data_IF_015676057054
#
_entry.id   IF_015676057054
#
_cell.length_a   1.000
_cell.length_b   1.000
_cell.length_c   1.000
_cell.angle_alpha   90.00
_cell.angle_beta   90.00
_cell.angle_gamma   90.00
#
_symmetry.space_group_name_H-M   'P 1'
#
loop_
_entity.id
_entity.type
_entity.pdbx_description
1 polymer ?
#
# COMPACT_ATOMS: atom_id res chain seq x y z
N UNK A 1 -11.95 11.03 5.63
CA UNK A 1 -11.40 10.40 6.28
C UNK A 1 -10.24 10.48 5.01
N UNK A 2 -8.93 9.77 6.09
CA UNK A 2 -7.38 9.34 4.80
C UNK A 2 -6.49 8.19 5.52
N UNK A 3 -6.49 6.75 4.33
CA UNK A 3 -6.25 6.15 4.38
C UNK A 3 -4.73 5.40 4.03
N UNK A 4 -4.27 5.14 4.72
CA UNK A 4 -3.14 5.10 4.16
C UNK A 4 -2.10 3.37 4.57
N UNK A 5 -2.16 3.02 2.60
CA UNK A 5 -1.46 1.46 2.95
C UNK A 5 0.16 1.71 2.76
N UNK A 6 0.45 0.96 3.92
CA UNK A 6 2.15 1.25 4.47
C UNK A 6 2.44 -0.06 3.57
N UNK A 7 3.62 -0.17 3.55
CA UNK A 7 4.28 -1.82 3.32
C UNK A 7 5.96 -1.08 3.19
N UNK A 8 7.08 -1.25 3.26
CA UNK A 8 8.40 -1.55 3.12
C UNK A 8 9.08 -0.23 2.55
N UNK A 9 8.73 0.24 1.10
CA UNK A 9 9.87 0.81 0.40
C UNK A 9 8.55 1.94 0.03
N UNK A 10 7.24 1.70 -0.13
CA UNK A 10 6.08 2.72 -1.41
C UNK A 10 5.91 1.62 -2.23
N UNK A 11 7.15 0.54 -3.17
CA UNK A 11 6.77 0.45 -4.49
C UNK A 11 5.71 -0.69 -4.44
N UNK A 12 5.42 -1.64 -3.81
CA UNK A 12 4.83 -2.84 -4.14
C UNK A 12 3.52 -3.37 -3.70
N UNK A 13 3.53 -3.76 -2.46
CA UNK A 13 2.46 -4.22 -1.66
C UNK A 13 1.24 -3.03 -1.25
N UNK A 14 2.03 -1.68 -0.83
CA UNK A 14 1.12 -1.05 -0.58
C UNK A 14 0.59 -0.32 -1.75
N UNK A 15 1.02 0.13 -3.28
CA UNK A 15 0.47 -0.15 -4.38
C UNK A 15 -0.45 -0.75 -4.81
N UNK A 16 -0.44 -1.86 -4.84
CA UNK A 16 -1.25 -3.10 -5.34
C UNK A 16 -2.80 -2.87 -4.39
N UNK A 17 -2.53 -2.65 -2.62
CA UNK A 17 -3.92 -3.01 -1.84
C UNK A 17 -4.56 -1.02 -2.21
N UNK A 18 -3.54 -0.55 -2.49
CA UNK A 18 -4.35 1.25 -3.10
C UNK A 18 -5.07 1.19 -4.02
N UNK A 19 -4.42 0.59 -5.10
CA UNK A 19 -4.88 0.31 -6.61
C UNK A 19 -6.23 -0.84 -6.65
N UNK A 20 -6.37 -1.32 -5.66
CA UNK A 20 -7.23 -2.57 -5.49
C UNK A 20 -8.70 -1.86 -4.61
N UNK A 21 -8.08 -1.21 -3.99
CA UNK A 21 -9.09 -0.51 -3.17
C UNK A 21 -9.84 1.06 -4.06
N UNK A 22 -9.18 1.60 -5.02
CA UNK A 22 -9.68 2.50 -6.05
C UNK A 22 -10.28 1.71 -7.11
N UNK A 23 -10.20 0.76 -7.06
CA UNK A 23 -10.88 -0.19 -7.78
C UNK A 23 -10.20 -0.22 -9.35
N UNK A 24 -8.75 0.41 -9.40
CA UNK A 24 -7.55 0.07 -10.31
C UNK A 24 -7.93 -1.41 -10.69
N UNK A 25 -7.24 -2.17 -9.99
CA UNK A 25 -7.39 -3.40 -9.56
C UNK A 25 -8.72 -4.60 -9.59
N UNK A 26 -8.89 -5.69 -10.14
CA UNK A 26 -10.11 -6.21 -10.02
C UNK A 26 -9.77 -6.77 -9.10
N UNK A 27 -11.27 -7.65 -8.27
CA UNK A 27 -11.18 -8.08 -7.19
C UNK A 27 -11.81 -9.49 -7.40
N UNK A 28 -12.37 -9.82 -8.43
CA UNK A 28 -12.74 -10.60 -8.87
C UNK A 28 -12.16 -12.06 -9.86
N UNK A 29 -10.98 -11.40 -9.92
CA UNK A 29 -10.07 -11.91 -10.88
C UNK A 29 -8.38 -11.72 -10.78
N UNK A 30 -7.51 -12.69 -10.88
CA UNK A 30 -6.28 -12.68 -10.89
C UNK A 30 -5.98 -11.15 -12.08
N UNK A 31 -5.36 -10.35 -12.13
CA UNK A 31 -4.57 -9.57 -12.82
C UNK A 31 -3.56 -9.75 -13.56
N UNK A 32 -3.07 -9.23 -14.84
CA UNK A 32 -1.81 -9.57 -15.62
C UNK A 32 -0.79 -8.92 -15.13
N UNK A 33 -0.09 -9.29 -15.46
CA UNK A 33 1.85 -8.32 -15.55
C UNK A 33 1.57 -7.47 -15.69
N UNK A 34 1.04 -6.82 -17.41
CA UNK A 34 0.81 -5.69 -17.86
C UNK A 34 -0.31 -4.72 -16.94
N UNK A 35 -0.86 -5.44 -16.12
CA UNK A 35 -1.82 -4.75 -15.59
C UNK A 35 -0.74 -3.82 -14.17
N UNK A 36 -0.51 -4.97 -13.71
CA UNK A 36 0.79 -3.93 -12.78
C UNK A 36 1.51 -3.50 -13.28
N UNK A 37 2.28 -3.17 -14.52
CA UNK A 37 3.05 -2.82 -14.72
C UNK A 37 2.61 -1.09 -15.11
N UNK A 38 1.26 -1.30 -15.29
CA UNK A 38 1.07 0.00 -15.73
C UNK A 38 0.39 0.72 -14.48
N UNK A 39 0.52 0.39 -13.51
CA UNK A 39 0.12 0.83 -12.42
C UNK A 39 0.75 2.36 -11.75
N UNK A 40 -0.13 3.22 -11.28
CA UNK A 40 0.80 4.41 -10.85
C UNK A 40 1.48 4.03 -9.61
N UNK A 41 3.21 4.08 -9.76
CA UNK A 41 4.08 3.89 -8.68
C UNK A 41 4.54 2.76 -8.61
N UNK A 42 4.07 1.95 -9.03
CA UNK A 42 4.38 0.36 -9.03
C UNK A 42 6.30 0.19 -9.63
N UNK A 43 6.93 -0.14 -8.86
CA UNK A 43 8.39 -0.27 -8.76
C UNK A 43 9.19 0.78 -8.85
N UNK A 44 8.76 2.13 -8.53
CA UNK A 44 8.95 3.31 -8.70
C UNK A 44 9.60 4.07 -8.18
N UNK A 45 9.05 4.06 -6.69
CA UNK A 45 9.47 4.54 -5.25
C UNK A 45 11.29 4.54 -5.37
N UNK A 46 11.70 6.03 -5.27
CA UNK A 46 13.32 5.91 -5.07
C UNK A 46 13.37 5.67 -3.31
N UNK A 47 14.73 5.12 -3.17
CA UNK A 47 15.32 4.85 -1.74
C UNK A 47 14.93 6.33 -0.75
N UNK A 48 15.03 7.55 -1.50
CA UNK A 48 14.72 8.73 -0.56
C UNK A 48 13.93 8.73 -0.39
N UNK A 49 12.29 8.53 -1.08
CA UNK A 49 11.09 9.09 -0.87
C UNK A 49 10.50 8.14 0.16
N UNK A 50 11.31 7.21 0.35
CA UNK A 50 10.75 6.18 1.80
C UNK A 50 10.31 7.06 3.48
N UNK A 51 9.34 6.88 3.64
CA UNK A 51 8.72 7.97 4.74
C UNK A 51 7.51 9.08 3.58
N UNK A 52 8.02 9.29 2.94
CA UNK A 52 6.85 10.20 2.23
C UNK A 52 5.76 9.65 1.83
N UNK A 53 4.41 9.75 2.08
CA UNK A 53 2.93 9.86 1.51
C UNK A 53 2.66 9.93 0.00
N UNK A 54 2.30 9.11 -0.62
CA UNK A 54 2.09 9.44 -1.93
C UNK A 54 0.62 9.41 -1.94
N UNK A 55 -0.21 10.37 -2.54
CA UNK A 55 -1.57 10.61 -3.01
C UNK A 55 -1.90 9.21 -3.93
N UNK A 56 -2.85 8.82 -3.99
CA UNK A 56 -3.59 7.58 -4.88
C UNK A 56 -4.70 8.00 -5.42
N UNK A 57 -5.22 8.53 -5.40
CA UNK A 57 -7.00 9.01 -4.93
C UNK A 57 -8.06 9.29 -3.83
N UNK A 58 -9.47 9.41 -4.47
CA UNK A 58 -10.54 9.48 -3.24
C UNK A 58 -11.05 8.01 -3.99
N UNK A 59 -11.61 7.81 -2.63
CA UNK A 59 -12.64 6.12 -2.91
C UNK A 59 -14.30 6.41 -3.26
N UNK A 60 -14.83 5.52 -3.02
CA UNK A 60 -16.37 5.99 -3.65
C UNK A 60 -17.05 6.44 -1.97
N UNK A 61 -16.01 6.71 -1.16
CA UNK A 61 -17.03 7.09 0.02
C UNK A 61 -16.47 8.40 0.66
N UNK A 62 -15.13 8.78 -0.15
CA UNK A 62 -14.72 10.21 0.04
C UNK A 62 -13.13 9.99 0.65
N UNK A 63 -12.82 8.84 0.68
CA UNK A 63 -11.45 8.78 1.44
C UNK A 63 -10.37 9.36 0.46
N UNK A 64 -9.65 9.80 1.29
CA UNK A 64 -8.08 10.20 0.44
C UNK A 64 -7.19 8.82 0.81
N UNK A 65 -6.87 7.77 0.19
CA UNK A 65 -6.07 7.02 -0.36
C UNK A 65 -4.70 7.26 -0.95
N UNK A 66 -3.49 6.72 0.05
CA UNK A 66 -2.25 7.25 0.44
C UNK A 66 -1.39 5.92 0.53
N UNK A 67 -0.57 6.12 -0.02
CA UNK A 67 0.95 4.73 0.28
C UNK A 67 2.25 5.49 0.98
N UNK A 68 2.51 4.70 1.82
CA UNK A 68 3.74 5.21 2.34
C UNK A 68 4.91 3.79 2.55
N UNK A 69 5.93 4.19 2.47
CA UNK A 69 7.41 3.69 2.72
C UNK A 69 7.64 3.03 4.78
N UNK A 70 7.71 2.24 5.29
CA UNK A 70 8.22 2.32 6.16
C UNK A 70 9.55 1.93 7.14
N UNK A 71 9.78 1.04 5.95
CA UNK A 71 11.02 0.32 6.53
C UNK A 71 11.25 -1.25 7.40
N UNK A 72 12.20 -1.05 8.59
CA UNK A 72 11.62 -2.02 9.70
C UNK A 72 10.94 -1.66 10.69
N UNK A 73 11.68 -0.14 10.98
CA UNK A 73 10.50 0.18 12.32
C UNK A 73 9.46 0.86 12.02
N UNK A 74 8.25 0.05 11.69
CA UNK A 74 6.86 0.74 11.58
C UNK A 74 6.44 0.89 12.47
N UNK A 75 6.03 0.14 13.74
CA UNK A 75 5.86 0.81 14.79
C UNK A 75 5.88 2.05 15.54
N UNK A 76 7.16 2.15 15.42
CA UNK A 76 8.15 3.58 15.92
C UNK A 76 7.56 4.56 14.84
N UNK A 77 7.95 4.51 13.79
CA UNK A 77 7.54 5.49 12.43
C UNK A 77 5.89 5.71 12.97
N UNK A 78 4.48 4.49 13.03
CA UNK A 78 3.29 4.74 13.34
C UNK A 78 3.03 5.44 14.49
N UNK A 79 3.70 5.52 15.40
CA UNK A 79 3.80 6.06 16.80
C UNK A 79 4.09 7.61 16.64
N UNK A 80 5.22 7.99 16.28
CA UNK A 80 5.89 9.29 15.45
C UNK A 80 4.58 9.71 15.00
N UNK A 81 3.93 9.38 13.49
CA UNK A 81 2.99 10.22 13.15
C UNK A 81 1.73 10.54 14.14
N UNK A 82 1.32 9.27 14.39
CA UNK A 82 0.32 9.60 15.53
C UNK A 82 0.64 10.45 16.46
N UNK A 83 1.12 10.66 17.14
CA UNK A 83 1.89 11.43 18.35
C UNK A 83 1.90 13.07 17.62
N UNK A 84 2.50 12.86 16.74
CA UNK A 84 3.03 14.54 15.48
C UNK A 84 1.65 14.79 14.98
N UNK A 85 0.46 14.33 14.62
CA UNK A 85 -0.70 14.39 14.63
C UNK A 85 -1.39 15.10 15.40
N UNK A 86 -1.15 14.45 16.47
CA UNK A 86 -2.33 14.49 17.75
C UNK A 86 -1.65 16.13 18.01
N UNK A 87 -0.22 16.58 18.25
CA UNK A 87 0.40 17.72 19.06
C UNK A 87 0.05 18.89 17.78
N UNK A 88 -0.20 18.59 16.34
CA UNK A 88 -1.00 19.45 15.59
C UNK A 88 -2.17 19.99 15.78
N UNK A 89 -2.77 18.94 16.67
CA UNK A 89 -4.95 19.26 16.70
C UNK A 89 -5.15 18.56 15.76
N UNK A 90 -4.67 17.46 14.52
CA UNK A 90 -4.96 17.06 13.83
C UNK A 90 -6.29 15.59 14.59
N UNK A 91 -6.91 15.84 14.27
CA UNK A 91 -7.97 13.97 14.23
C UNK A 91 -7.46 12.76 13.98
N UNK A 92 -6.73 12.29 14.57
CA UNK A 92 -6.58 10.89 14.05
C UNK A 92 -7.54 9.50 14.06
N UNK A 93 -8.56 9.68 14.64
CA UNK A 93 -9.82 8.85 14.00
C UNK A 93 -10.11 8.85 12.53
N UNK A 94 -9.86 10.01 12.24
CA UNK A 94 -10.14 10.04 10.75
C UNK A 94 -8.71 9.60 9.83
N UNK A 95 -7.04 8.47 10.42
CA UNK A 95 -6.69 8.07 10.18
C UNK A 95 -6.73 6.44 9.76
N UNK A 96 -7.03 6.12 9.32
CA UNK A 96 -6.49 4.88 8.88
C UNK A 96 -5.00 4.45 8.62
N UNK A 97 -3.92 3.42 8.94
CA UNK A 97 -2.98 2.95 8.75
C UNK A 97 -3.18 1.33 9.07
N UNK A 98 -3.11 1.04 7.55
CA UNK A 98 -3.02 -0.01 6.94
C UNK A 98 -2.26 -0.94 6.94
N UNK A 99 -1.64 -2.18 7.10
CA UNK A 99 -0.56 -2.92 6.84
C UNK A 99 -1.13 -3.55 5.34
N UNK A 100 0.09 -3.66 4.91
CA UNK A 100 -0.12 -4.44 3.24
C UNK A 100 1.07 -5.14 2.79
N UNK A 101 1.94 -5.49 4.46
CA UNK A 101 3.04 -6.40 4.07
C UNK A 101 2.56 -8.01 4.86
N UNK A 102 1.38 -8.29 4.91
CA UNK A 102 0.73 -9.59 5.86
C UNK A 102 0.71 -10.21 4.69
N UNK A 103 0.73 -9.89 3.86
CA UNK A 103 0.24 -10.37 2.04
C UNK A 103 1.49 -10.31 1.44
N UNK A 104 2.76 -10.38 1.54
CA UNK A 104 3.72 -10.23 0.67
C UNK A 104 4.95 -12.08 1.21
N UNK A 105 4.53 -12.54 0.06
CA UNK A 105 5.61 -13.80 -0.03
C UNK A 105 7.29 -13.66 -0.26
N UNK A 106 8.09 -14.52 -0.27
CA UNK A 106 9.70 -13.99 -0.66
C UNK A 106 9.91 -13.74 -1.50
N UNK A 107 8.93 -14.08 -2.81
CA UNK A 107 9.29 -13.83 -4.31
C UNK A 107 9.12 -12.58 -4.47
N UNK A 108 8.01 -11.71 -3.98
CA UNK A 108 8.12 -10.49 -3.70
C UNK A 108 9.26 -9.46 -2.94
N UNK A 109 9.71 -10.45 -2.10
CA UNK A 109 10.58 -9.70 -0.80
C UNK A 109 12.07 -9.49 -2.09
N UNK A 110 12.20 -10.49 -2.37
CA UNK A 110 13.41 -10.78 -3.25
C UNK A 110 13.41 -10.00 -4.78
N UNK A 111 12.11 -10.56 -5.23
CA UNK A 111 12.24 -9.26 -6.44
C UNK A 111 12.76 -7.79 -5.90
N UNK A 112 12.03 -7.68 -5.08
CA UNK A 112 11.54 -5.96 -4.23
C UNK A 112 13.47 -5.68 -4.29
N UNK A 113 13.83 -6.29 -3.71
CA UNK A 113 15.34 -6.08 -3.61
C UNK A 113 15.91 -5.79 -4.67
N UNK A 114 15.72 -7.17 -5.46
CA UNK A 114 16.78 -7.01 -6.89
C UNK A 114 16.39 -5.83 -8.03
N UNK A 115 15.17 -5.61 -8.09
CA UNK A 115 14.94 -3.75 -8.72
C UNK A 115 15.14 -2.96 -7.78
N UNK A 116 14.70 -2.80 -6.49
CA UNK A 116 14.95 -1.31 -5.97
C UNK A 116 16.43 -1.13 -5.34
N UNK A 117 16.91 -2.02 -5.11
CA UNK A 117 18.48 -2.15 -4.25
C UNK A 117 19.09 -2.28 -5.34
N UNK A 118 19.05 -3.14 -6.25
CA UNK A 118 20.38 -3.76 -6.84
C UNK A 118 20.31 -3.19 -8.57
N UNK A 119 18.83 -2.12 -8.63
CA UNK A 119 18.80 -1.58 -10.14
C UNK A 119 18.37 -2.59 -10.82
N UNK A 120 17.97 -3.80 -10.63
CA UNK A 120 17.96 -4.86 -11.91
C UNK A 120 16.38 -4.85 -12.37
N UNK A 121 16.10 -3.93 -12.28
CA UNK A 121 14.35 -3.77 -12.73
C UNK A 121 13.54 -4.66 -13.78
N UNK A 122 14.39 -5.29 -14.51
CA UNK A 122 13.83 -6.07 -15.74
C UNK A 122 13.87 -7.24 -14.75
N UNK A 123 14.29 -7.89 -14.23
CA UNK A 123 14.81 -9.20 -13.13
C UNK A 123 14.09 -9.50 -12.07
N UNK A 124 14.07 -7.81 -11.41
CA UNK A 124 12.87 -8.12 -9.87
C UNK A 124 11.83 -7.73 -10.29
N UNK A 125 11.43 -6.87 -11.16
CA UNK A 125 9.93 -6.64 -11.28
C UNK A 125 8.99 -7.69 -11.93
N UNK A 126 9.54 -8.79 -12.58
CA UNK A 126 8.69 -10.02 -13.42
C UNK A 126 8.93 -10.57 -11.56
N UNK A 127 8.99 -11.03 -11.04
CA UNK A 127 9.24 -11.63 -9.83
C UNK A 127 8.43 -11.14 -8.61
N UNK A 128 8.42 -9.80 -8.81
CA UNK A 128 7.23 -9.30 -7.52
C UNK A 128 6.51 -9.27 -8.19
N UNK A 129 5.92 -9.00 -9.21
CA UNK A 129 4.74 -9.37 -9.99
C UNK A 129 4.21 -10.93 -9.52
N UNK A 130 4.78 -11.63 -9.86
CA UNK A 130 4.53 -13.01 -9.68
C UNK A 130 4.45 -13.59 -8.14
N UNK A 131 5.15 -13.11 -7.27
CA UNK A 131 5.32 -13.01 -5.74
C UNK A 131 3.81 -12.99 -5.44
N UNK A 132 3.25 -11.28 -6.52
CA UNK A 132 1.88 -10.58 -5.56
C UNK A 132 0.76 -11.26 -6.36
N UNK A 133 0.96 -11.94 -7.81
CA UNK A 133 0.04 -12.83 -7.92
C UNK A 133 -0.40 -13.91 -7.39
N UNK A 134 0.40 -14.73 -7.00
CA UNK A 134 0.53 -16.05 -5.67
C UNK A 134 -0.63 -15.40 -4.87
N UNK A 135 0.01 -13.85 -3.87
CA UNK A 135 -0.81 -13.86 -2.67
C UNK A 135 -2.27 -13.25 -3.14
N UNK A 136 -2.79 -12.97 -4.54
CA UNK A 136 -3.58 -11.63 -4.97
C UNK A 136 -4.60 -11.34 -3.84
N UNK A 137 -5.46 -12.75 -4.07
CA UNK A 137 -6.58 -12.88 -2.89
C UNK A 137 -6.73 -12.54 -1.60
N UNK A 138 -5.52 -12.59 -1.08
CA UNK A 138 -5.01 -11.79 0.36
C UNK A 138 -5.33 -10.24 0.41
N UNK A 139 -4.77 -9.64 -0.85
CA UNK A 139 -4.73 -8.12 -0.92
C UNK A 139 -6.12 -7.62 -1.03
N UNK A 140 -7.14 -8.52 -1.72
CA UNK A 140 -8.66 -8.33 -1.98
C UNK A 140 -9.22 -8.17 -0.21
N UNK A 141 -9.19 -9.59 0.05
CA UNK A 141 -9.97 -9.22 1.71
C UNK A 141 -9.31 -8.38 2.48
N UNK A 142 -7.91 -7.82 2.26
CA UNK A 142 -6.89 -6.88 3.43
C UNK A 142 -7.89 -5.32 2.89
N UNK A 143 -8.19 -5.29 1.61
CA UNK A 143 -9.08 -4.00 1.23
C UNK A 143 -10.34 -4.26 1.43
N UNK A 144 -11.06 -5.45 1.61
CA UNK A 144 -12.45 -5.74 2.02
C UNK A 144 -12.20 -5.23 3.20
N UNK A 145 -12.25 -5.60 4.17
CA UNK A 145 -12.07 -5.65 5.50
C UNK A 145 -11.51 -4.10 5.92
N UNK A 146 -10.45 -2.91 5.05
CA UNK A 146 -10.27 -2.26 5.04
C UNK A 146 -11.39 -1.05 5.04
N UNK A 147 -12.32 -1.25 3.76
CA UNK A 147 -13.59 -0.75 2.95
C UNK A 147 -14.99 -0.76 4.06
N UNK A 148 -14.75 -2.12 4.64
CA UNK A 148 -15.53 -2.57 6.25
C UNK A 148 -15.22 -1.57 7.15
N UNK A 149 -14.26 -1.83 7.97
CA UNK A 149 -13.59 -0.95 9.09
C UNK A 149 -14.36 1.12 8.76
N UNK A 150 -13.89 1.20 7.48
CA UNK A 150 -14.19 3.01 6.87
C UNK A 150 -15.23 3.10 6.88
N UNK A 151 -16.63 1.87 6.32
CA UNK A 151 -17.92 2.40 6.47
C UNK A 151 -18.29 2.29 8.06
N UNK A 152 -17.86 1.60 8.87
CA UNK A 152 -18.22 1.83 10.53
C UNK A 152 -17.17 3.06 10.88
N UNK A 153 -16.81 3.62 10.60
CA UNK A 153 -16.11 4.74 11.15
C UNK A 153 -17.41 5.75 10.68
N UNK A 154 -17.29 5.64 9.18
CA UNK A 154 -18.72 6.82 8.97
C UNK A 154 -19.64 6.85 8.80
N UNK A 155 -20.11 5.76 9.49
CA UNK A 155 -21.48 5.41 10.60
C UNK A 155 -21.92 5.49 12.00
N UNK A 156 -20.47 6.16 12.70
CA UNK A 156 -20.29 6.50 13.91
C UNK A 156 -20.64 8.45 14.36
N UNK A 157 -19.86 8.79 13.02
CA UNK A 157 -20.04 9.95 12.96
C UNK A 157 -21.43 11.08 12.38
#
# INVERSE_FOLDING_TARGET
>A
MKIFYYCYGSAHSSVVAACIHLGILPTDRLPSAEEFKRLPHYDKTDSYEIGTPFFMGIDEYGAEIFITGMTGERQLVKKAIYSFLKKCGIDVNDLMMVNALNNVNLKTKIGGFISRRLGLVTIGRPLTIKGIQEKYAGFVTLVENTKREERKRLNKT
#
